data_IF_482054141501
#
_entry.id   IF_482054141501
#
_cell.length_a   1.000
_cell.length_b   1.000
_cell.length_c   1.000
_cell.angle_alpha   90.00
_cell.angle_beta   90.00
_cell.angle_gamma   90.00
#
_symmetry.space_group_name_H-M   'P 1'
#
loop_
_entity.id
_entity.type
_entity.pdbx_description
1 polymer ?
#
# COMPACT_ATOMS: atom_id res chain seq x y z
N UNK A 1 -42.25 49.14 -43.52
CA UNK A 1 -41.98 48.38 -42.10
C UNK A 1 -41.88 47.22 -42.74
N UNK A 2 -40.30 46.65 -42.82
CA UNK A 2 -39.91 45.40 -42.78
C UNK A 2 -39.27 45.10 -41.56
N UNK A 3 -39.68 43.99 -40.80
CA UNK A 3 -39.10 44.03 -39.36
C UNK A 3 -37.97 43.06 -39.79
N UNK A 4 -36.43 43.56 -39.30
CA UNK A 4 -35.34 42.62 -39.50
C UNK A 4 -35.72 41.65 -38.62
N UNK A 5 -35.50 40.21 -38.52
CA UNK A 5 -35.11 39.46 -37.54
C UNK A 5 -34.07 39.12 -37.25
N UNK A 6 -33.22 39.69 -36.13
CA UNK A 6 -31.80 39.36 -35.47
C UNK A 6 -31.88 38.20 -35.39
N UNK A 7 -31.28 37.05 -35.88
CA UNK A 7 -30.85 35.58 -35.13
C UNK A 7 -29.61 35.87 -33.92
N UNK A 8 -30.03 36.03 -33.05
CA UNK A 8 -29.01 35.18 -31.72
C UNK A 8 -28.67 34.19 -31.27
N UNK A 9 -27.40 33.91 -32.38
CA UNK A 9 -26.52 32.63 -32.23
C UNK A 9 -26.18 32.89 -30.63
N UNK A 10 -27.01 31.43 -29.85
CA UNK A 10 -26.48 31.17 -28.86
C UNK A 10 -25.22 30.67 -29.04
N UNK A 11 -23.68 30.41 -28.74
CA UNK A 11 -22.62 30.05 -28.42
C UNK A 11 -23.22 28.94 -26.87
N UNK A 12 -23.38 28.48 -27.63
CA UNK A 12 -23.50 27.25 -26.38
C UNK A 12 -21.79 26.32 -26.38
N UNK A 13 -20.93 27.80 -25.55
CA UNK A 13 -20.18 27.16 -24.87
C UNK A 13 -19.99 25.77 -23.91
N UNK A 14 -20.61 25.03 -24.62
CA UNK A 14 -20.37 23.30 -23.86
C UNK A 14 -18.97 23.56 -22.40
N UNK A 15 -19.34 23.50 -21.19
CA UNK A 15 -18.42 23.44 -20.38
C UNK A 15 -17.95 22.55 -19.95
N UNK A 16 -16.66 22.34 -20.84
CA UNK A 16 -15.85 20.92 -20.86
C UNK A 16 -15.10 21.28 -18.78
N UNK A 17 -16.07 19.79 -18.33
CA UNK A 17 -15.43 20.10 -17.06
C UNK A 17 -13.95 20.43 -16.77
N UNK A 18 -13.80 21.55 -16.08
CA UNK A 18 -12.19 22.13 -15.84
C UNK A 18 -11.39 20.60 -15.24
N UNK A 19 -10.11 20.48 -16.12
CA UNK A 19 -9.25 18.99 -16.00
C UNK A 19 -9.27 18.43 -14.90
N UNK A 20 -8.66 19.70 -13.70
CA UNK A 20 -8.62 19.29 -12.50
C UNK A 20 -10.26 18.87 -11.59
N UNK A 21 -10.95 19.51 -11.78
CA UNK A 21 -12.83 18.94 -11.19
C UNK A 21 -12.77 17.52 -11.53
N UNK A 22 -12.90 17.32 -12.67
CA UNK A 22 -12.89 16.44 -13.43
C UNK A 22 -11.68 15.11 -12.98
N UNK A 23 -10.47 15.10 -12.63
CA UNK A 23 -9.83 14.56 -12.49
C UNK A 23 -9.93 14.30 -10.49
N UNK A 24 -10.38 15.09 -10.03
CA UNK A 24 -10.58 15.14 -8.83
C UNK A 24 -11.64 14.46 -8.29
N UNK A 25 -12.85 14.39 -9.03
CA UNK A 25 -13.99 13.63 -8.85
C UNK A 25 -13.56 12.09 -9.24
N UNK A 26 -12.89 11.51 -10.36
CA UNK A 26 -12.93 10.53 -10.52
C UNK A 26 -11.52 9.65 -9.53
N UNK A 27 -10.83 10.43 -9.13
CA UNK A 27 -9.99 10.28 -7.83
C UNK A 27 -10.51 9.82 -6.89
N UNK A 28 -11.23 10.60 -6.33
CA UNK A 28 -12.31 10.43 -5.09
C UNK A 28 -13.39 8.96 -5.46
N UNK A 29 -13.89 8.90 -6.78
CA UNK A 29 -14.98 7.61 -6.48
C UNK A 29 -13.70 6.49 -6.92
N UNK A 30 -12.60 6.46 -7.21
CA UNK A 30 -11.74 5.47 -7.50
C UNK A 30 -11.00 5.15 -5.74
N UNK A 31 -11.06 5.98 -5.08
CA UNK A 31 -10.53 5.83 -3.39
C UNK A 31 -11.48 5.47 -2.59
N UNK A 32 -13.06 5.63 -2.62
CA UNK A 32 -14.27 5.58 -2.59
C UNK A 32 -14.68 3.88 -2.69
N UNK A 33 -14.30 3.77 -4.10
CA UNK A 33 -13.98 1.79 -3.96
C UNK A 33 -13.08 1.15 -3.66
N UNK A 34 -11.95 1.73 -3.77
CA UNK A 34 -10.88 1.22 -2.80
C UNK A 34 -11.03 0.78 -1.14
N UNK A 35 -11.51 1.68 -0.23
CA UNK A 35 -11.63 2.05 1.08
C UNK A 35 -13.38 0.71 1.38
N UNK A 36 -14.48 0.71 0.07
CA UNK A 36 -15.36 -0.39 0.28
C UNK A 36 -14.60 -1.60 0.01
N UNK A 37 -13.71 -1.94 -0.76
CA UNK A 37 -13.00 -3.28 -1.04
C UNK A 37 -12.15 -3.26 0.46
N UNK A 38 -11.35 -2.66 0.78
CA UNK A 38 -10.66 -2.72 1.69
C UNK A 38 -11.31 -3.23 3.36
N UNK A 39 -12.75 -2.22 3.44
CA UNK A 39 -13.78 -2.60 4.64
C UNK A 39 -14.20 -3.94 4.11
N UNK A 40 -14.79 -4.08 3.05
CA UNK A 40 -15.38 -5.57 2.85
C UNK A 40 -14.08 -6.78 3.31
N UNK A 41 -12.77 -6.34 2.63
CA UNK A 41 -11.97 -7.50 3.24
C UNK A 41 -11.43 -7.47 4.96
N UNK A 42 -11.57 -6.66 5.63
CA UNK A 42 -11.48 -6.65 6.89
C UNK A 42 -13.09 -7.76 7.43
N UNK A 43 -13.66 -7.42 7.02
CA UNK A 43 -15.16 -8.41 7.38
C UNK A 43 -14.81 -9.57 7.02
N UNK A 44 -14.65 -9.58 5.84
CA UNK A 44 -14.58 -11.33 5.43
C UNK A 44 -13.56 -11.77 5.71
N UNK A 45 -12.26 -11.39 6.45
CA UNK A 45 -11.38 -11.37 7.37
C UNK A 45 -11.82 -12.01 8.90
N UNK A 46 -12.60 -11.12 9.30
CA UNK A 46 -13.43 -11.55 10.69
C UNK A 46 -14.46 -12.66 10.79
N UNK A 47 -15.03 -12.77 9.57
CA UNK A 47 -15.95 -13.36 8.96
C UNK A 47 -15.19 -14.96 8.81
N UNK A 48 -14.23 -15.48 8.54
CA UNK A 48 -13.21 -16.44 7.96
C UNK A 48 -12.59 -17.16 9.12
N UNK A 49 -12.56 -16.21 10.69
CA UNK A 49 -11.32 -16.38 11.42
C UNK A 49 -12.22 -17.86 11.95
N UNK A 50 -11.16 -19.09 12.81
CA UNK A 50 -11.90 -20.13 13.23
C UNK A 50 -13.01 -19.76 14.50
N UNK A 51 -14.02 -20.97 14.56
CA UNK A 51 -14.59 -20.46 15.27
C UNK A 51 -14.53 -20.68 16.89
N UNK A 52 -13.99 -20.54 17.74
CA UNK A 52 -13.02 -20.36 19.20
C UNK A 52 -13.86 -21.53 19.89
N UNK A 53 -13.07 -22.24 20.07
CA UNK A 53 -13.18 -23.25 20.99
C UNK A 53 -12.09 -23.26 21.88
N UNK A 54 -12.21 -25.04 22.36
CA UNK A 54 -11.68 -25.23 23.65
C UNK A 54 -9.92 -25.53 23.77
N UNK A 55 -9.14 -25.51 22.14
CA UNK A 55 -8.33 -25.83 22.03
C UNK A 55 -7.71 -24.64 21.09
N UNK A 56 -8.47 -23.46 20.99
CA UNK A 56 -8.41 -22.31 20.66
C UNK A 56 -7.90 -22.49 18.62
N UNK A 57 -6.88 -22.06 18.29
CA UNK A 57 -6.76 -22.85 16.97
C UNK A 57 -5.88 -23.43 16.69
N UNK A 58 -6.33 -24.33 15.26
CA UNK A 58 -5.20 -25.99 15.45
C UNK A 58 -4.64 -24.94 13.56
N UNK A 59 -3.48 -25.63 13.48
CA UNK A 59 -3.01 -25.88 11.88
C UNK A 59 -3.71 -26.63 11.04
N UNK A 60 -4.27 -27.98 11.91
CA UNK A 60 -4.56 -29.60 11.17
C UNK A 60 -6.28 -29.03 11.38
N UNK A 61 -6.96 -28.74 12.37
CA UNK A 61 -8.60 -28.90 12.64
C UNK A 61 -9.51 -27.41 11.92
N UNK A 62 -8.59 -26.36 11.45
CA UNK A 62 -8.90 -24.73 11.28
C UNK A 62 -8.06 -24.57 10.03
N UNK A 63 -7.71 -25.68 9.28
CA UNK A 63 -6.46 -25.57 7.99
C UNK A 63 -7.47 -24.24 6.77
N UNK A 64 -8.72 -25.30 6.83
CA UNK A 64 -10.33 -24.56 5.86
C UNK A 64 -10.08 -22.71 6.27
N UNK A 65 -10.61 -22.75 8.10
CA UNK A 65 -10.77 -21.31 7.72
C UNK A 65 -9.06 -20.63 8.10
N UNK A 66 -8.25 -21.19 8.54
CA UNK A 66 -6.90 -20.34 7.44
C UNK A 66 -6.74 -20.46 6.70
N UNK A 67 -6.75 -20.90 5.88
CA UNK A 67 -6.50 -20.47 4.06
C UNK A 67 -7.57 -19.56 3.81
N UNK A 68 -9.01 -19.04 3.94
CA UNK A 68 -9.76 -18.45 3.79
C UNK A 68 -9.65 -16.94 4.44
N UNK A 69 -8.83 -17.34 6.09
CA UNK A 69 -8.23 -15.86 6.65
C UNK A 69 -7.23 -15.35 5.50
N UNK A 70 -6.18 -16.23 5.21
CA UNK A 70 -4.93 -15.61 4.19
C UNK A 70 -5.61 -15.24 2.69
N UNK A 71 -6.59 -15.85 2.59
CA UNK A 71 -6.83 -15.39 1.06
C UNK A 71 -7.62 -13.95 1.55
N UNK A 72 -8.60 -13.80 2.10
CA UNK A 72 -9.46 -12.46 3.07
C UNK A 72 -8.30 -11.06 3.20
N UNK A 73 -7.26 -11.99 3.79
CA UNK A 73 -5.91 -10.70 4.32
C UNK A 73 -5.31 -10.31 3.35
N UNK A 74 -4.99 -11.09 2.12
CA UNK A 74 -4.33 -10.89 1.15
C UNK A 74 -5.10 -9.74 -0.14
N UNK A 75 -6.72 -10.23 -0.30
CA UNK A 75 -7.43 -9.36 -0.86
C UNK A 75 -7.83 -7.91 0.09
N UNK A 76 -7.61 -7.93 1.49
CA UNK A 76 -7.69 -6.65 2.36
C UNK A 76 -6.08 -5.94 1.83
N UNK A 77 -4.79 -6.49 1.87
CA UNK A 77 -3.86 -5.81 1.64
C UNK A 77 -3.68 -5.10 0.31
N UNK A 78 -4.16 -6.05 -1.14
CA UNK A 78 -4.27 -5.41 -2.06
C UNK A 78 -5.00 -4.12 -2.16
N UNK A 79 -6.28 -4.05 -1.54
CA UNK A 79 -6.87 -2.69 -1.47
C UNK A 79 -5.85 -1.78 -0.72
N UNK A 80 -5.79 -2.13 0.34
CA UNK A 80 -5.26 -1.33 1.34
C UNK A 80 -3.46 -0.23 0.08
N UNK A 81 -3.10 -1.41 -0.17
CA UNK A 81 -1.86 -0.75 -1.12
C UNK A 81 -2.26 0.00 -2.64
N UNK A 82 -3.43 -0.15 -2.81
CA UNK A 82 -3.72 0.31 -4.12
C UNK A 82 -3.91 2.25 -3.86
N UNK A 83 -3.77 2.51 -2.42
CA UNK A 83 -4.36 3.58 -1.97
C UNK A 83 -3.60 4.24 -0.93
N UNK A 84 -2.96 3.52 -0.59
CA UNK A 84 -1.64 3.56 0.84
C UNK A 84 -1.11 5.30 0.56
N UNK A 85 -0.22 5.40 -0.52
CA UNK A 85 0.01 6.83 -1.01
C UNK A 85 -1.46 8.04 -0.70
N UNK A 86 -1.97 7.90 -0.84
CA UNK A 86 -3.71 9.21 -0.65
C UNK A 86 -3.90 8.98 0.53
N UNK A 87 -4.43 7.60 1.58
CA UNK A 87 -4.91 7.40 3.01
C UNK A 87 -3.65 7.89 4.17
N UNK A 88 -2.52 7.20 3.97
CA UNK A 88 -1.08 7.70 4.70
C UNK A 88 -0.93 9.07 5.18
N UNK A 89 -1.11 10.28 3.94
CA UNK A 89 -1.14 11.46 4.09
C UNK A 89 -2.07 11.88 4.69
N UNK A 90 -3.61 11.84 4.23
CA UNK A 90 -5.31 12.12 4.75
C UNK A 90 -5.32 11.40 6.03
N UNK A 91 -4.50 10.20 6.36
CA UNK A 91 -5.13 10.03 7.84
C UNK A 91 -3.94 8.96 8.52
N UNK A 92 -3.06 9.41 8.64
CA UNK A 92 -1.70 9.20 9.81
C UNK A 92 -2.01 8.56 10.80
N UNK A 93 -2.91 8.47 11.51
CA UNK A 93 -3.05 7.85 13.19
C UNK A 93 -3.33 6.43 12.52
N UNK A 94 -4.55 6.51 11.45
CA UNK A 94 -5.23 5.18 11.03
C UNK A 94 -4.32 4.82 10.50
N UNK A 95 -3.37 5.17 10.00
CA UNK A 95 -2.50 4.15 8.79
C UNK A 95 -1.46 3.59 9.96
N UNK A 96 -0.71 4.04 10.89
CA UNK A 96 0.04 3.70 11.79
C UNK A 96 -1.02 2.15 12.53
N UNK A 97 -2.33 2.82 12.62
CA UNK A 97 -3.34 1.59 13.51
C UNK A 97 -3.59 0.61 12.74
N UNK A 98 -3.81 0.59 11.29
CA UNK A 98 -4.27 -0.79 10.63
C UNK A 98 -2.58 -1.37 9.94
N UNK A 99 -1.35 -0.62 9.66
CA UNK A 99 -0.47 -0.79 8.67
C UNK A 99 1.07 -0.94 9.58
N UNK A 100 0.70 -0.36 10.56
CA UNK A 100 2.25 -0.74 11.06
C UNK A 100 2.42 -2.01 11.59
N UNK A 101 4.24 -1.75 11.24
CA UNK A 101 4.85 -3.34 11.33
C UNK A 101 5.12 -3.47 13.09
N UNK A 102 5.46 -4.82 13.45
CA UNK A 102 5.27 -5.30 14.93
C UNK A 102 6.58 -4.16 15.31
N UNK A 103 7.85 -4.37 15.30
CA UNK A 103 8.66 -3.29 16.00
C UNK A 103 8.34 -1.95 15.85
N UNK A 104 7.61 -1.26 15.18
CA UNK A 104 7.03 0.19 15.27
C UNK A 104 6.26 0.40 16.58
N UNK A 105 5.56 -0.76 17.10
CA UNK A 105 4.45 -0.84 18.02
C UNK A 105 5.59 -1.15 19.38
N UNK A 106 6.42 -2.15 19.47
CA UNK A 106 6.87 -2.80 20.34
C UNK A 106 8.42 -1.92 20.92
N UNK A 107 9.41 -1.53 20.06
CA UNK A 107 9.87 -0.23 20.32
C UNK A 107 9.63 0.68 21.03
N UNK A 108 7.92 1.14 20.78
CA UNK A 108 7.37 1.67 22.02
C UNK A 108 6.93 1.48 23.35
N UNK A 109 6.20 0.31 23.21
CA UNK A 109 5.39 -0.38 24.47
C UNK A 109 5.51 -1.85 24.34
N UNK A 110 5.94 -2.56 25.04
CA UNK A 110 5.83 -4.11 24.71
C UNK A 110 4.45 -4.30 24.87
N UNK A 111 4.10 -5.17 24.12
CA UNK A 111 2.31 -5.87 23.85
C UNK A 111 2.20 -7.13 24.42
N UNK A 112 1.41 -7.88 26.39
CA UNK A 112 1.27 -8.52 26.66
C UNK A 112 0.09 -9.41 26.19
N UNK A 113 -1.07 -8.54 25.26
CA UNK A 113 -1.72 -9.73 25.10
C UNK A 113 -2.14 -9.21 23.44
N UNK A 114 -1.22 -9.75 22.84
CA UNK A 114 -1.33 -9.88 20.99
C UNK A 114 -2.74 -10.06 20.54
N UNK A 115 -3.66 -10.56 21.30
CA UNK A 115 -5.07 -11.25 20.56
C UNK A 115 -6.22 -9.93 20.51
N UNK A 116 -5.85 -9.30 22.18
CA UNK A 116 -6.62 -7.52 22.06
C UNK A 116 -6.67 -6.74 20.83
N UNK A 117 -7.30 -5.76 21.85
CA UNK A 117 -7.41 -4.58 21.09
C UNK A 117 -6.74 -3.22 20.29
N UNK A 118 -5.56 -3.11 21.31
CA UNK A 118 -4.20 -2.67 21.94
C UNK A 118 -2.90 -3.22 21.75
N UNK A 119 -1.62 -2.55 21.60
CA UNK A 119 -0.59 -2.98 21.66
C UNK A 119 -0.46 -2.89 19.95
N UNK A 120 -0.24 -3.96 19.61
CA UNK A 120 0.36 -4.24 18.12
C UNK A 120 -1.24 -4.79 17.20
N UNK A 121 -1.68 -3.31 16.57
CA UNK A 121 -2.65 -3.65 15.81
C UNK A 121 -2.61 -3.91 14.45
N UNK A 122 -3.31 -4.15 13.85
CA UNK A 122 -3.93 -3.76 12.08
C UNK A 122 -3.21 -4.98 11.18
N UNK A 123 -2.82 -4.98 9.89
CA UNK A 123 -2.79 -5.88 9.02
C UNK A 123 -1.52 -6.63 9.39
N UNK A 124 -0.80 -6.40 10.01
CA UNK A 124 0.99 -6.81 10.16
C UNK A 124 0.38 -8.00 11.50
N UNK A 125 -0.33 -6.98 12.25
CA UNK A 125 -0.87 -8.16 13.52
C UNK A 125 -1.16 -8.90 13.26
N UNK A 126 -2.77 -9.12 12.78
CA UNK A 126 -3.31 -10.05 11.84
C UNK A 126 -2.14 -11.20 11.24
N UNK A 127 -1.06 -10.64 10.51
CA UNK A 127 -0.01 -11.41 9.40
C UNK A 127 0.71 -12.27 10.59
N UNK A 128 0.90 -11.44 11.77
CA UNK A 128 1.89 -12.14 12.44
C UNK A 128 1.24 -13.29 12.74
N UNK A 129 0.66 -13.42 13.69
CA UNK A 129 -0.79 -14.59 14.18
C UNK A 129 -1.19 -15.52 12.93
N UNK A 130 -1.11 -14.95 12.19
CA UNK A 130 -1.89 -16.25 10.82
C UNK A 130 -0.83 -16.92 10.38
N UNK A 131 0.55 -16.89 10.05
CA UNK A 131 1.75 -17.03 10.31
C UNK A 131 2.23 -17.97 10.97
N UNK A 132 1.74 -17.63 11.66
CA UNK A 132 2.97 -18.24 12.96
C UNK A 132 3.25 -19.94 13.30
N UNK A 133 4.46 -20.47 13.30
CA UNK A 133 5.34 -21.24 13.46
C UNK A 133 5.86 -21.55 11.54
N UNK A 134 5.30 -20.35 10.64
CA UNK A 134 5.53 -19.75 9.18
C UNK A 134 6.74 -18.83 8.93
N UNK A 135 7.50 -18.38 9.78
CA UNK A 135 7.89 -17.16 9.97
C UNK A 135 9.29 -17.51 9.87
N UNK A 136 9.69 -16.65 8.74
CA UNK A 136 11.38 -16.79 8.28
C UNK A 136 12.39 -16.67 9.33
N UNK A 137 13.66 -17.57 9.45
CA UNK A 137 14.33 -17.66 10.03
C UNK A 137 15.42 -16.09 10.63
N UNK A 138 15.00 -15.06 9.84
CA UNK A 138 16.45 -14.30 9.35
C UNK A 138 14.73 -12.93 10.31
N UNK A 139 13.59 -13.54 10.26
CA UNK A 139 12.46 -12.28 10.89
C UNK A 139 12.35 -12.61 12.12
N UNK A 140 12.73 -13.78 12.34
CA UNK A 140 12.83 -14.55 13.98
C UNK A 140 14.22 -13.85 14.57
N UNK A 141 15.01 -13.49 13.77
CA UNK A 141 16.58 -13.32 14.36
C UNK A 141 16.18 -11.77 15.06
N UNK A 142 15.94 -11.05 13.63
CA UNK A 142 15.71 -9.51 13.67
C UNK A 142 14.80 -9.41 15.25
N UNK A 143 13.46 -10.03 15.25
CA UNK A 143 12.53 -9.68 15.88
C UNK A 143 12.86 -10.03 17.82
N UNK A 144 13.15 -11.33 17.34
CA UNK A 144 13.90 -12.01 19.08
C UNK A 144 14.97 -11.19 19.79
N UNK A 145 15.47 -10.23 19.07
CA UNK A 145 16.51 -9.17 19.35
C UNK A 145 15.46 -7.66 20.16
N UNK A 146 14.60 -7.63 19.89
CA UNK A 146 13.53 -6.48 20.26
C UNK A 146 13.03 -6.93 21.83
N UNK A 147 13.14 -5.44 22.68
CA UNK A 147 12.87 -5.60 24.05
C UNK A 147 11.46 -5.75 23.86
N UNK A 148 10.54 -6.95 24.65
CA UNK A 148 9.36 -7.26 24.73
C UNK A 148 8.94 -8.08 23.92
N UNK A 149 9.83 -8.62 22.65
CA UNK A 149 9.44 -9.61 22.15
C UNK A 149 8.67 -11.24 22.24
N UNK A 150 7.68 -11.28 22.33
CA UNK A 150 6.87 -12.55 22.26
C UNK A 150 6.86 -13.29 20.77
N UNK A 151 7.68 -14.69 21.10
CA UNK A 151 7.25 -15.45 19.90
C UNK A 151 5.55 -15.16 19.12
N UNK A 152 5.47 -15.68 17.94
CA UNK A 152 4.18 -15.58 17.11
C UNK A 152 3.71 -17.20 17.66
N UNK A 153 2.07 -17.65 18.17
CA UNK A 153 1.47 -17.88 18.36
C UNK A 153 0.31 -17.81 17.65
N UNK A 154 -0.66 -19.13 17.31
CA UNK A 154 -1.69 -19.03 17.02
C UNK A 154 -2.70 -18.89 18.70
N UNK A 155 -4.05 -18.79 18.56
CA UNK A 155 -4.64 -19.05 19.62
C UNK A 155 -4.71 -19.96 20.38
N UNK A 156 -4.12 -20.02 21.50
CA UNK A 156 -4.58 -21.73 22.23
C UNK A 156 -5.45 -21.41 23.00
N UNK A 157 -6.53 -20.58 23.19
CA UNK A 157 -7.45 -20.96 24.08
C UNK A 157 -8.68 -20.34 23.35
N UNK A 158 -9.68 -20.82 23.79
CA UNK A 158 -11.19 -20.15 23.48
C UNK A 158 -11.46 -18.41 23.62
N UNK A 159 -10.84 -18.21 24.96
CA UNK A 159 -10.65 -16.79 24.98
C UNK A 159 -10.13 -16.30 24.62
N UNK A 160 -8.37 -17.01 24.21
CA UNK A 160 -7.57 -15.95 23.57
C UNK A 160 -8.75 -16.03 21.41
N UNK A 161 -9.04 -17.02 21.25
CA UNK A 161 -8.82 -17.33 20.05
C UNK A 161 -10.37 -16.34 19.66
N UNK A 162 -11.26 -15.95 21.00
CA UNK A 162 -12.68 -15.04 20.99
C UNK A 162 -11.93 -13.33 20.73
N UNK A 163 -10.99 -13.36 21.66
CA UNK A 163 -10.19 -11.97 21.83
C UNK A 163 -9.73 -11.68 20.34
N UNK A 164 -9.10 -12.16 19.65
CA UNK A 164 -8.21 -12.10 18.42
C UNK A 164 -9.81 -11.62 17.30
N UNK A 165 -11.05 -12.35 17.32
CA UNK A 165 -11.85 -12.10 16.11
C UNK A 165 -12.46 -11.05 17.17
N UNK A 166 -13.38 -10.80 17.90
CA UNK A 166 -13.93 -9.92 18.40
C UNK A 166 -13.52 -8.33 18.98
N UNK A 167 -12.06 -8.61 19.05
CA UNK A 167 -11.43 -7.32 19.69
C UNK A 167 -10.48 -7.23 18.34
N UNK A 168 -9.27 -8.29 18.22
CA UNK A 168 -8.37 -7.46 17.21
C UNK A 168 -8.51 -7.11 15.52
N UNK A 169 -9.29 -7.93 15.21
CA UNK A 169 -10.31 -8.40 13.88
C UNK A 169 -11.09 -6.82 14.17
N UNK A 170 -12.05 -6.96 15.19
CA UNK A 170 -13.27 -5.71 15.20
C UNK A 170 -12.60 -4.46 15.42
N UNK A 171 -11.10 -4.53 15.78
CA UNK A 171 -10.61 -2.69 16.02
C UNK A 171 -9.68 -2.91 14.33
N UNK A 172 -9.49 -3.73 13.30
CA UNK A 172 -9.04 -3.58 12.18
C UNK A 172 -10.46 -2.77 11.55
N UNK A 173 -11.44 -3.47 11.49
CA UNK A 173 -12.39 -3.28 11.05
C UNK A 173 -13.18 -1.67 11.41
N UNK A 174 -12.84 -1.38 12.64
CA UNK A 174 -13.51 -0.31 13.27
C UNK A 174 -12.64 1.05 12.80
N UNK A 175 -11.17 0.57 12.45
CA UNK A 175 -10.25 1.99 11.83
C UNK A 175 -10.56 1.86 10.50
N UNK A 176 -10.62 0.66 10.20
CA UNK A 176 -10.89 1.42 8.63
C UNK A 176 -12.16 1.66 8.13
N UNK A 177 -13.28 1.25 8.75
CA UNK A 177 -14.41 2.23 8.88
C UNK A 177 -14.48 3.36 9.03
N UNK A 178 -13.76 3.64 10.22
CA UNK A 178 -13.62 5.27 10.69
C UNK A 178 -12.86 5.60 9.71
N UNK A 179 -11.80 5.15 8.73
CA UNK A 179 -10.88 6.48 7.88
C UNK A 179 -12.24 6.36 6.63
N UNK A 180 -13.00 5.28 6.10
CA UNK A 180 -13.99 5.22 5.15
C UNK A 180 -15.06 6.18 5.50
N UNK A 181 -15.50 6.25 6.66
CA UNK A 181 -16.65 7.40 6.68
C UNK A 181 -16.15 8.54 6.78
N UNK A 182 -14.73 9.09 7.39
CA UNK A 182 -14.39 10.54 7.59
C UNK A 182 -13.89 10.90 5.79
N UNK A 183 -13.19 9.87 4.69
CA UNK A 183 -12.93 10.02 4.10
C UNK A 183 -14.27 10.40 2.49
N UNK A 184 -15.42 9.39 3.02
CA UNK A 184 -16.34 9.58 2.24
C UNK A 184 -16.76 11.03 2.33
N UNK A 185 -17.00 11.91 3.31
CA UNK A 185 -17.37 13.73 2.61
C UNK A 185 -16.28 14.80 2.44
N UNK A 186 -15.16 13.70 2.56
CA UNK A 186 -13.87 14.91 2.12
C UNK A 186 -13.69 15.57 1.05
N UNK A 187 -13.31 16.65 0.56
CA UNK A 187 -13.00 17.49 -0.68
C UNK A 187 -11.66 17.04 -0.88
N UNK A 188 -11.53 16.02 -1.54
CA UNK A 188 -9.97 15.49 -1.98
C UNK A 188 -8.98 17.22 -2.72
N UNK A 189 -8.16 17.43 -2.35
CA UNK A 189 -6.99 18.25 -3.17
C UNK A 189 -6.54 17.08 -4.06
N UNK A 190 -6.59 17.61 -5.39
CA UNK A 190 -6.14 16.93 -6.31
C UNK A 190 -4.69 16.69 -5.88
N UNK A 191 -3.97 18.07 -5.77
CA UNK A 191 -2.44 17.89 -5.58
C UNK A 191 -2.25 17.07 -4.30
N UNK A 192 -2.84 16.66 -3.59
CA UNK A 192 -2.47 15.62 -2.22
C UNK A 192 -3.05 14.12 -3.03
N UNK A 193 -3.65 13.74 -3.68
CA UNK A 193 -3.44 12.85 -4.72
C UNK A 193 -2.48 12.22 -5.67
N UNK A 194 -2.41 13.46 -6.47
CA UNK A 194 -0.72 13.03 -7.10
C UNK A 194 0.42 12.69 -6.08
N UNK A 195 0.79 13.56 -5.25
CA UNK A 195 1.72 14.01 -4.30
C UNK A 195 1.71 12.31 -3.77
N UNK A 196 0.41 11.64 -3.36
CA UNK A 196 0.46 10.45 -2.67
C UNK A 196 0.73 9.48 -3.98
N UNK A 197 0.47 9.72 -4.68
CA UNK A 197 1.09 8.35 -6.13
C UNK A 197 2.75 8.43 -6.26
N UNK A 198 3.22 9.81 -6.00
CA UNK A 198 4.62 10.01 -5.77
C UNK A 198 5.20 9.23 -4.78
N UNK A 199 4.96 9.38 -3.41
CA UNK A 199 4.94 9.14 -2.55
C UNK A 199 5.11 7.78 -2.44
N UNK A 200 4.16 7.10 -2.46
CA UNK A 200 3.88 5.14 -2.94
C UNK A 200 5.37 4.56 -4.02
N UNK A 201 5.35 6.01 -4.61
CA UNK A 201 6.35 5.61 -5.99
C UNK A 201 8.18 5.29 -5.14
N UNK A 202 8.54 6.49 -4.66
CA UNK A 202 9.41 6.26 -3.39
C UNK A 202 9.42 5.53 -2.59
N UNK A 203 8.28 5.43 -1.90
CA UNK A 203 8.50 4.04 -0.41
C UNK A 203 8.61 2.63 -0.93
N UNK A 204 8.70 2.29 -2.16
CA UNK A 204 9.29 1.12 -3.18
C UNK A 204 10.76 1.09 -2.42
N UNK A 205 11.34 1.75 -2.08
CA UNK A 205 12.56 1.55 -2.32
C UNK A 205 13.19 1.57 -0.62
N UNK A 206 11.92 1.62 0.25
CA UNK A 206 12.30 1.28 1.36
C UNK A 206 11.95 0.15 2.00
N UNK A 207 10.65 -0.69 1.03
CA UNK A 207 10.28 -1.90 1.21
C UNK A 207 11.40 -2.61 0.91
N UNK A 208 12.14 -3.01 -0.05
CA UNK A 208 13.14 -3.45 -0.70
C UNK A 208 14.46 -3.17 0.21
N UNK A 209 14.69 -2.40 0.87
CA UNK A 209 15.89 -1.86 1.69
C UNK A 209 15.73 -2.22 2.96
N UNK A 210 14.46 -2.54 3.59
CA UNK A 210 14.26 -3.42 5.00
C UNK A 210 14.43 -4.47 4.88
N UNK A 211 14.30 -5.29 3.62
CA UNK A 211 13.95 -6.50 3.47
C UNK A 211 15.66 -7.58 3.52
N UNK A 212 16.75 -6.34 3.80
CA UNK A 212 18.28 -6.68 4.17
C UNK A 212 18.06 -7.13 5.82
N UNK A 213 17.55 -6.57 7.15
CA UNK A 213 17.17 -6.75 7.80
C UNK A 213 16.08 -7.53 8.56
N UNK A 214 14.92 -8.09 7.39
CA UNK A 214 14.21 -8.85 8.03
C UNK A 214 12.88 -7.87 8.81
N UNK A 215 12.69 -6.49 8.06
CA UNK A 215 12.08 -5.50 8.58
C UNK A 215 11.15 -5.02 7.26
N UNK A 216 10.98 -5.55 6.18
CA UNK A 216 10.23 -5.75 5.14
C UNK A 216 8.83 -5.82 5.40
N UNK A 217 7.96 -5.69 4.58
CA UNK A 217 6.34 -4.86 4.90
C UNK A 217 5.65 -6.46 5.21
N UNK A 218 5.50 -7.46 3.72
CA UNK A 218 4.96 -8.20 4.72
C UNK A 218 5.75 -9.76 4.94
N UNK A 219 6.77 -9.75 5.97
CA UNK A 219 7.31 -10.15 6.33
C UNK A 219 7.30 -11.74 6.82
N UNK A 220 5.99 -11.96 7.54
CA UNK A 220 5.73 -13.05 8.19
C UNK A 220 4.99 -14.03 6.78
N UNK A 221 4.15 -13.52 5.82
CA UNK A 221 3.52 -14.12 4.42
C UNK A 221 4.54 -14.04 3.57
N UNK A 222 5.28 -13.59 3.44
CA UNK A 222 6.95 -13.33 2.57
C UNK A 222 5.73 -12.64 1.21
N UNK A 223 5.34 -11.85 0.98
CA UNK A 223 4.20 -11.15 0.28
C UNK A 223 4.48 -9.85 -0.28
N UNK A 224 5.79 -9.26 0.31
CA UNK A 224 6.06 -7.73 -0.01
C UNK A 224 5.90 -7.46 -1.44
N UNK A 225 6.46 -8.37 -2.48
CA UNK A 225 6.32 -8.18 -3.85
C UNK A 225 5.27 -8.21 -4.05
N UNK A 226 4.35 -8.54 -3.46
CA UNK A 226 2.70 -8.43 -3.91
C UNK A 226 2.11 -7.34 -3.48
N UNK A 227 3.00 -7.02 -2.48
CA UNK A 227 2.20 -5.27 -2.33
C UNK A 227 2.78 -4.55 -3.00
N UNK A 228 4.21 -4.56 -3.31
CA UNK A 228 4.72 -3.59 -4.31
C UNK A 228 3.56 -3.72 -5.69
N UNK A 229 3.83 -4.57 -6.03
CA UNK A 229 2.30 -4.69 -7.26
C UNK A 229 1.36 -4.12 -7.41
N UNK A 230 0.74 -4.04 -5.72
CA UNK A 230 -0.47 -3.32 -6.03
C UNK A 230 -0.32 -1.82 -5.75
N UNK A 231 0.50 -1.52 -4.72
CA UNK A 231 1.36 -0.10 -5.45
C UNK A 231 1.53 0.96 -6.68
N UNK A 232 1.93 -0.70 -7.82
CA UNK A 232 2.33 -0.19 -8.83
C UNK A 232 0.58 0.03 -9.82
N UNK A 233 0.02 -0.82 -9.40
CA UNK A 233 -1.30 -0.91 -10.11
C UNK A 233 -2.14 0.21 -9.69
N UNK A 234 -2.09 0.59 -7.97
CA UNK A 234 -2.86 1.81 -7.93
C UNK A 234 -2.20 3.30 -8.02
N UNK A 235 -0.78 2.98 -8.14
CA UNK A 235 -0.15 4.41 -8.89
C UNK A 235 -0.66 4.82 -9.87
N UNK A 236 -1.21 3.53 -11.05
CA UNK A 236 -1.07 3.55 -12.20
C UNK A 236 -2.53 4.37 -13.03
N UNK A 237 -3.16 3.22 -11.52
CA UNK A 237 -4.68 3.90 -11.85
C UNK A 237 -4.93 5.28 -11.17
N UNK A 238 -4.65 5.92 -10.80
CA UNK A 238 -4.35 7.10 -10.07
C UNK A 238 -3.85 8.00 -11.33
N UNK A 239 -2.46 7.94 -11.33
CA UNK A 239 -1.91 8.22 -12.71
C UNK A 239 -3.13 8.62 -14.07
N UNK A 240 -3.44 7.37 -14.00
CA UNK A 240 -3.99 7.09 -15.15
C UNK A 240 -5.47 8.55 -15.54
N UNK A 241 -5.80 8.68 -14.30
CA UNK A 241 -7.16 9.92 -14.21
C UNK A 241 -6.18 11.12 -14.15
N UNK A 242 -5.30 11.37 -14.41
CA UNK A 242 -4.56 12.80 -14.56
C UNK A 242 -3.76 12.79 -15.71
N UNK A 243 -3.87 11.92 -16.81
CA UNK A 243 -2.90 11.90 -17.73
C UNK A 243 -3.78 12.46 -18.80
N UNK A 244 -5.18 13.23 -18.83
CA UNK A 244 -5.29 14.27 -20.04
C UNK A 244 -5.15 15.77 -19.42
N UNK A 245 -5.45 16.07 -18.27
CA UNK A 245 -4.86 16.75 -17.89
C UNK A 245 -2.88 17.75 -17.83
N UNK A 246 -2.25 15.86 -17.81
CA UNK A 246 -0.52 16.57 -17.84
C UNK A 246 -0.87 16.70 -19.92
N UNK A 247 -1.71 15.88 -20.16
CA UNK A 247 -1.45 16.07 -21.77
C UNK A 247 -1.97 17.46 -21.82
N UNK A 248 -2.53 18.17 -21.62
CA UNK A 248 -3.14 19.22 -22.31
C UNK A 248 -2.17 20.30 -21.64
N UNK A 249 -1.06 20.28 -20.96
CA UNK A 249 -0.57 20.79 -20.22
C UNK A 249 0.90 21.24 -21.51
N UNK A 250 1.91 22.62 -21.35
CA UNK A 250 3.02 22.65 -22.53
C UNK A 250 4.08 21.26 -22.88
N UNK A 251 4.29 20.78 -23.75
CA UNK A 251 4.76 19.65 -23.92
C UNK A 251 4.59 18.14 -22.69
N UNK A 252 3.20 18.34 -22.16
CA UNK A 252 2.25 17.26 -21.65
C UNK A 252 2.51 16.04 -21.99
N UNK A 253 2.39 15.83 -23.80
CA UNK A 253 2.29 14.35 -24.09
C UNK A 253 3.70 13.65 -24.20
N UNK A 254 4.65 14.32 -24.06
CA UNK A 254 5.93 13.63 -23.92
C UNK A 254 6.23 13.42 -22.42
N UNK A 255 5.51 14.42 -21.66
CA UNK A 255 5.31 14.09 -20.07
C UNK A 255 5.50 12.88 -19.94
N UNK A 256 3.90 12.56 -20.50
CA UNK A 256 3.05 11.56 -20.15
C UNK A 256 3.04 10.18 -20.52
N UNK A 257 4.25 10.07 -21.72
CA UNK A 257 5.03 9.24 -22.29
C UNK A 257 5.92 8.36 -21.62
N UNK A 258 6.81 9.43 -20.89
CA UNK A 258 8.08 9.39 -19.92
C UNK A 258 7.50 8.82 -18.78
N UNK A 259 6.40 9.21 -18.04
CA UNK A 259 6.23 8.74 -16.51
C UNK A 259 5.50 7.30 -17.15
N UNK A 260 4.71 7.30 -17.95
CA UNK A 260 4.41 5.77 -18.44
C UNK A 260 5.45 5.01 -18.65
N UNK A 261 6.44 4.99 -19.39
CA UNK A 261 7.72 4.61 -19.56
C UNK A 261 8.41 4.19 -18.28
N UNK A 262 8.57 4.96 -17.17
CA UNK A 262 8.97 4.82 -15.89
C UNK A 262 8.00 4.09 -15.20
N UNK A 263 6.84 3.94 -15.14
CA UNK A 263 5.91 2.53 -14.36
C UNK A 263 6.18 1.48 -15.24
N UNK A 264 5.82 1.80 -16.57
CA UNK A 264 6.26 0.22 -17.60
C UNK A 264 8.00 -0.63 -17.06
N UNK A 265 8.47 0.41 -16.36
CA UNK A 265 9.91 -0.56 -16.38
C UNK A 265 10.36 -0.96 -14.92
N UNK A 266 9.38 -0.14 -14.01
CA UNK A 266 8.59 -0.89 -12.61
C UNK A 266 8.23 -2.47 -12.96
N UNK A 267 7.18 -1.97 -13.43
CA UNK A 267 6.29 -3.42 -13.79
C UNK A 267 6.87 -4.17 -14.53
N UNK A 268 8.08 -4.04 -15.30
CA UNK A 268 8.54 -5.41 -16.33
C UNK A 268 9.47 -5.98 -15.22
N UNK A 269 10.61 -4.89 -14.47
CA UNK A 269 10.80 -5.53 -13.17
C UNK A 269 10.66 -6.37 -12.21
N UNK A 270 9.27 -6.29 -11.57
CA UNK A 270 8.58 -7.09 -10.94
C UNK A 270 7.69 -8.16 -11.92
N UNK A 271 7.62 -8.06 -12.80
CA UNK A 271 7.02 -9.20 -13.69
C UNK A 271 8.24 -10.28 -13.40
N UNK A 272 9.58 -9.85 -13.37
CA UNK A 272 10.63 -10.30 -14.50
C UNK A 272 11.08 -11.65 -13.14
N UNK A 273 10.45 -11.27 -11.83
CA UNK A 273 10.59 -12.20 -10.38
C UNK A 273 9.31 -13.53 -10.76
N UNK A 274 9.44 -14.61 -10.37
CA UNK A 274 8.64 -15.58 -10.31
C UNK A 274 8.21 -15.55 -8.52
N UNK A 275 6.23 -15.76 -8.77
CA UNK A 275 5.68 -15.51 -7.33
C UNK A 275 5.46 -13.78 -6.75
N UNK A 276 5.34 -14.09 -5.08
CA UNK A 276 4.96 -12.29 -4.44
C UNK A 276 6.09 -12.56 -3.28
N UNK A 277 7.10 -12.89 -3.46
CA UNK A 277 8.22 -12.82 -2.51
C UNK A 277 8.64 -12.29 -3.18
N UNK A 278 9.85 -11.58 -2.17
CA UNK A 278 10.80 -10.65 -2.73
C UNK A 278 12.36 -12.15 -2.61
N UNK A 279 13.12 -11.85 -4.19
CA UNK A 279 14.17 -12.27 -4.24
C UNK A 279 14.94 -12.90 -2.66
N UNK A 280 15.62 -14.04 -2.92
CA UNK A 280 16.05 -13.81 -1.59
C UNK A 280 17.73 -12.94 -1.22
N UNK A 281 17.52 -11.86 -0.15
CA UNK A 281 18.87 -11.19 0.16
C UNK A 281 20.16 -11.87 0.18
N UNK A 282 20.93 -11.43 -0.47
CA UNK A 282 22.08 -11.66 -0.75
C UNK A 282 23.25 -11.62 0.71
N UNK A 283 24.12 -12.98 0.77
CA UNK A 283 24.80 -13.05 2.21
C UNK A 283 25.69 -11.76 2.31
N UNK A 284 25.68 -11.39 3.33
CA UNK A 284 26.77 -10.10 3.32
C UNK A 284 26.50 -8.48 2.62
N UNK A 285 25.07 -8.71 2.63
CA UNK A 285 24.33 -7.33 1.64
C UNK A 285 24.46 -5.91 2.58
N UNK A 286 25.16 -5.22 1.95
CA UNK A 286 25.05 -3.57 2.66
C UNK A 286 24.21 -2.72 1.43
N UNK A 287 22.90 -2.40 1.54
CA UNK A 287 22.30 -1.41 0.95
C UNK A 287 22.88 -0.01 0.24
N UNK A 288 24.06 0.25 1.01
CA UNK A 288 24.93 1.58 1.22
C UNK A 288 26.10 1.43 0.06
N UNK A 289 26.68 -0.21 0.32
CA UNK A 289 28.00 -0.47 -0.59
C UNK A 289 28.46 -2.02 -1.09
N UNK A 290 27.02 -1.71 -1.90
CA UNK A 290 26.90 -3.04 -2.64
C UNK A 290 27.55 -3.73 -2.99
N UNK A 291 28.66 -5.37 -2.85
CA UNK A 291 29.36 -5.76 -4.14
C UNK A 291 28.87 -5.81 -5.28
N UNK A 292 30.28 -5.86 -6.70
CA UNK A 292 29.32 -5.76 -8.03
C UNK A 292 28.63 -7.80 -8.06
N UNK A 293 29.13 -8.58 -7.22
CA UNK A 293 28.48 -9.90 -7.41
C UNK A 293 26.95 -9.61 -6.54
N UNK A 294 27.03 -9.21 -5.34
CA UNK A 294 25.09 -8.54 -5.13
C UNK A 294 24.41 -8.15 -6.02
N UNK A 295 25.16 -6.87 -6.60
CA UNK A 295 24.28 -6.09 -7.73
C UNK A 295 23.71 -7.18 -9.01
N UNK A 296 24.80 -8.16 -8.92
CA UNK A 296 24.47 -9.31 -10.34
C UNK A 296 23.15 -10.46 -9.80
N UNK A 297 22.94 -10.47 -8.34
CA UNK A 297 21.96 -11.74 -7.86
C UNK A 297 20.29 -11.51 -8.52
N UNK A 298 19.65 -11.75 -8.31
CA UNK A 298 17.64 -10.77 -8.73
C UNK A 298 17.42 -9.88 -7.89
N UNK A 299 17.90 -10.11 -6.34
CA UNK A 299 17.97 -8.97 -5.53
C UNK A 299 18.28 -7.71 -5.53
N UNK A 300 19.39 -7.81 -6.05
CA UNK A 300 20.53 -6.78 -6.19
C UNK A 300 19.92 -5.73 -7.28
N UNK A 301 19.44 -6.85 -8.74
CA UNK A 301 18.70 -6.14 -9.57
C UNK A 301 17.37 -5.37 -9.18
N UNK A 302 16.67 -5.63 -8.48
CA UNK A 302 15.22 -5.14 -8.09
C UNK A 302 16.11 -3.99 -7.73
N UNK A 303 16.62 -3.95 -6.42
CA UNK A 303 16.94 -2.66 -5.26
C UNK A 303 17.51 -1.30 -6.18
N UNK A 304 18.51 -2.20 -7.03
CA UNK A 304 18.60 -1.18 -7.80
C UNK A 304 17.67 -0.52 -9.28
N UNK A 305 17.38 -0.97 -9.43
CA UNK A 305 16.14 -0.61 -10.47
C UNK A 305 15.03 0.30 -9.60
N UNK A 306 14.95 -0.30 -8.18
CA UNK A 306 13.16 0.67 -7.61
C UNK A 306 14.17 1.56 -7.14
N UNK A 307 15.77 1.68 -6.62
CA UNK A 307 16.39 2.67 -5.89
C UNK A 307 16.41 3.75 -7.17
N UNK A 308 17.19 3.58 -8.19
CA UNK A 308 16.82 4.31 -9.28
C UNK A 308 15.74 5.09 -9.87
N UNK A 309 14.62 4.70 -10.01
CA UNK A 309 13.27 4.98 -10.76
C UNK A 309 12.53 5.95 -9.09
N UNK A 310 12.65 5.62 -7.80
CA UNK A 310 12.50 6.42 -6.92
C UNK A 310 12.62 7.26 -6.39
N UNK A 311 14.43 7.60 -6.96
CA UNK A 311 14.86 8.41 -6.55
C UNK A 311 14.65 10.10 -7.35
N UNK A 312 14.04 11.34 -6.48
CA UNK A 312 13.90 12.82 -7.70
C UNK A 312 15.31 12.85 -8.20
N UNK A 313 16.24 12.88 -8.29
CA UNK A 313 17.40 13.46 -8.11
C UNK A 313 18.12 12.61 -9.71
N UNK A 314 17.67 11.26 -10.08
CA UNK A 314 18.26 10.75 -11.10
C UNK A 314 17.46 11.28 -12.10
N UNK A 315 17.79 11.56 -13.39
CA UNK A 315 17.54 12.62 -14.24
C UNK A 315 16.95 10.92 -15.32
N UNK A 316 15.68 11.43 -15.04
CA UNK A 316 14.64 9.94 -16.67
C UNK A 316 14.08 9.04 -15.26
N UNK A 317 14.42 9.03 -13.88
CA UNK A 317 13.37 8.22 -13.03
C UNK A 317 12.20 8.34 -13.09
N UNK A 318 11.29 7.59 -12.74
CA UNK A 318 9.96 7.53 -12.83
C UNK A 318 9.12 8.77 -11.41
N UNK A 319 9.71 8.69 -10.75
CA UNK A 319 9.51 9.86 -9.65
C UNK A 319 10.25 11.12 -10.06
N UNK A 320 11.27 11.74 -10.79
CA UNK A 320 11.98 12.37 -11.35
C UNK A 320 10.82 13.06 -12.61
N UNK A 321 10.20 12.10 -13.35
CA UNK A 321 9.34 12.61 -14.14
C UNK A 321 7.82 12.66 -14.06
N UNK A 322 7.38 12.31 -12.75
CA UNK A 322 6.07 12.47 -12.45
C UNK A 322 5.89 14.01 -11.09
N UNK A 323 7.42 14.51 -10.95
CA UNK A 323 7.71 15.54 -10.14
C UNK A 323 7.69 16.06 -11.48
N UNK A 324 8.16 16.24 -12.92
CA UNK A 324 7.98 16.88 -13.65
C UNK A 324 6.70 17.01 -14.39
N UNK A 325 6.11 15.85 -14.51
CA UNK A 325 4.36 16.06 -14.68
C UNK A 325 3.58 16.89 -13.46
N UNK A 326 3.55 16.46 -12.48
CA UNK A 326 2.82 17.49 -11.29
C UNK A 326 3.08 19.41 -11.39
N UNK A 327 4.52 19.71 -11.71
CA UNK A 327 5.16 20.69 -12.03
C UNK A 327 4.05 21.72 -13.33
N UNK A 328 3.60 20.43 -14.32
CA UNK A 328 3.48 21.18 -15.40
C UNK A 328 2.08 21.33 -15.53
N UNK A 329 0.78 20.89 -14.53
CA UNK A 329 -0.10 21.11 -14.13
C UNK A 329 0.02 21.76 -13.17
N UNK A 330 0.35 22.66 -12.46
CA UNK A 330 0.94 23.32 -11.57
C UNK A 330 0.37 23.09 -9.94
N UNK A 331 0.60 21.52 -9.85
CA UNK A 331 1.27 21.02 -8.53
C UNK A 331 2.15 21.18 -8.13
N UNK A 332 1.92 21.81 -6.58
CA UNK A 332 3.49 22.17 -6.11
C UNK A 332 4.06 20.94 -5.31
N UNK A 333 5.40 20.38 -5.71
CA UNK A 333 5.93 19.65 -4.76
C UNK A 333 6.04 20.02 -3.45
N UNK A 334 6.29 18.94 -1.89
CA UNK A 334 6.56 19.37 -1.18
C UNK A 334 8.12 18.75 -1.09
N UNK A 335 8.56 19.24 -0.13
CA UNK A 335 10.10 19.06 0.25
C UNK A 335 10.46 17.47 0.47
#
# INVERSE_FOLDING_TARGET
MRRLSILLALLLVSCADDPETATTLAVKDYVDAELDALYQGALDLQAAAPTPDADGWNATDDAAALAAMRAAWLRTRVAYEHVEGAIAILFPHIDVAIDQRYDGFVEATPDMDPFDRTGVTGMHAVERILWAGEHPPEVVAFESSILGYEEARFPATEAEARAFRDELLQRLIDDIGTMRDQFAPLALDPAAAFRGVIGSMIEQHEKVRLAATGEDESRYSQLTLADMRANLAGGRSIYGLFRDWVRGAEGGEALDARVVAGLDRVDAAYAAIDGDSLPPVPDGWNPDDPSAEDLATPYGQLFTLVSEEADPAIAGSLVAEMNAAARAIGIPLVP
#
